data_IF_729566282183
#
_entry.id   IF_729566282183
#
_cell.length_a   1.000
_cell.length_b   1.000
_cell.length_c   1.000
_cell.angle_alpha   90.00
_cell.angle_beta   90.00
_cell.angle_gamma   90.00
#
_symmetry.space_group_name_H-M   'P 1'
#
loop_
_entity.id
_entity.type
_entity.pdbx_description
1 polymer ?
#
# COMPACT_ATOMS: atom_id res chain seq x y z
N UNK A 1 -48.75 -45.88 8.48
CA UNK A 1 -48.90 -44.63 7.51
C UNK A 1 -48.15 -43.34 8.62
N UNK A 2 -46.79 -43.48 8.99
CA UNK A 2 -45.84 -42.74 9.41
C UNK A 2 -46.11 -41.22 8.63
N UNK A 3 -46.96 -40.01 9.52
CA UNK A 3 -46.30 -38.88 8.75
C UNK A 3 -45.03 -38.42 10.09
N UNK A 4 -44.06 -38.37 9.43
CA UNK A 4 -42.65 -37.31 9.95
C UNK A 4 -43.07 -36.64 9.90
N UNK A 5 -43.01 -35.50 11.21
CA UNK A 5 -42.97 -34.30 11.86
C UNK A 5 -41.27 -34.46 11.49
N UNK A 6 -41.10 -33.38 10.23
CA UNK A 6 -39.89 -32.51 10.44
C UNK A 6 -39.93 -31.34 11.04
N UNK A 7 -38.80 -31.35 11.84
CA UNK A 7 -38.29 -30.10 12.88
C UNK A 7 -37.60 -28.86 11.95
N UNK A 8 -38.02 -27.66 12.07
CA UNK A 8 -37.75 -26.06 11.80
C UNK A 8 -36.43 -26.21 12.19
N UNK A 9 -35.82 -26.10 11.66
CA UNK A 9 -34.22 -25.93 11.65
C UNK A 9 -34.14 -23.94 11.20
N UNK A 10 -34.19 -23.65 12.49
CA UNK A 10 -33.76 -22.00 12.56
C UNK A 10 -32.10 -21.82 12.52
N UNK A 11 -31.79 -21.55 11.07
CA UNK A 11 -30.25 -21.58 10.52
C UNK A 11 -30.68 -20.03 10.44
N UNK A 12 -29.89 -19.59 11.91
CA UNK A 12 -29.32 -18.25 11.71
C UNK A 12 -27.93 -17.94 10.85
N UNK A 13 -28.12 -17.99 9.51
CA UNK A 13 -26.87 -17.52 8.90
C UNK A 13 -26.46 -16.39 9.62
N UNK A 14 -25.21 -16.91 10.34
CA UNK A 14 -24.79 -15.54 11.50
C UNK A 14 -24.08 -14.41 9.89
N UNK A 15 -24.59 -13.51 9.67
CA UNK A 15 -23.93 -12.53 8.70
C UNK A 15 -22.56 -12.19 9.22
N UNK A 16 -21.22 -12.53 9.00
CA UNK A 16 -20.44 -12.17 9.04
C UNK A 16 -20.34 -10.96 8.62
N UNK A 17 -20.47 -9.81 9.08
CA UNK A 17 -20.41 -8.45 8.83
C UNK A 17 -18.99 -8.43 9.00
N UNK A 18 -18.37 -8.88 7.54
CA UNK A 18 -16.68 -8.62 7.47
C UNK A 18 -17.03 -6.99 7.29
N UNK A 19 -17.03 -6.31 8.81
CA UNK A 19 -15.72 -4.87 9.05
C UNK A 19 -14.74 -4.88 7.99
N UNK A 20 -14.85 -3.94 7.03
CA UNK A 20 -14.14 -3.53 6.39
C UNK A 20 -12.82 -2.89 7.22
N UNK A 21 -12.26 -3.30 7.77
CA UNK A 21 -11.18 -2.66 8.63
C UNK A 21 -10.72 -1.63 7.37
N UNK A 22 -10.89 -0.75 7.41
CA UNK A 22 -10.67 0.44 6.69
C UNK A 22 -9.33 0.96 7.36
N UNK A 23 -8.08 -0.07 6.58
CA UNK A 23 -6.82 0.77 6.90
C UNK A 23 -6.32 1.97 6.91
N UNK A 24 -6.35 3.07 7.40
CA UNK A 24 -6.14 4.01 7.12
C UNK A 24 -5.02 4.61 6.26
N UNK A 25 -5.04 4.35 4.62
CA UNK A 25 -4.08 4.44 4.01
C UNK A 25 -3.47 5.98 3.85
N UNK A 26 -2.14 6.07 4.36
CA UNK A 26 -1.41 7.15 4.34
C UNK A 26 -0.87 7.54 3.13
N UNK A 27 -0.73 9.05 2.42
CA UNK A 27 -0.04 8.96 1.29
C UNK A 27 1.02 9.18 1.72
N UNK A 28 2.10 8.41 0.77
CA UNK A 28 3.75 8.40 1.09
C UNK A 28 3.95 9.57 -0.55
N UNK A 29 5.15 10.43 -0.12
CA UNK A 29 6.27 11.36 -1.27
C UNK A 29 6.65 9.78 -2.16
N UNK A 30 6.61 10.05 -3.24
CA UNK A 30 7.38 9.38 -3.74
C UNK A 30 8.11 9.44 -5.19
N UNK A 31 9.10 9.17 -6.05
CA UNK A 31 9.69 9.56 -7.12
C UNK A 31 10.61 8.50 -7.47
N UNK A 32 9.92 8.09 -9.35
CA UNK A 32 10.72 6.91 -9.88
C UNK A 32 12.57 8.30 -10.72
N UNK A 33 13.19 7.12 -10.23
CA UNK A 33 14.42 7.72 -11.05
C UNK A 33 15.33 6.84 -11.53
N UNK A 34 16.46 7.51 -12.37
CA UNK A 34 17.60 6.32 -12.85
C UNK A 34 18.16 6.58 -12.47
N UNK A 35 18.99 5.09 -12.07
CA UNK A 35 20.45 5.32 -11.47
C UNK A 35 21.13 3.90 -11.98
N UNK A 36 22.45 3.55 -12.55
CA UNK A 36 22.89 2.71 -13.15
C UNK A 36 22.07 1.48 -13.95
N UNK A 37 20.87 2.71 -14.93
CA UNK A 37 20.44 2.53 -15.89
C UNK A 37 19.14 1.94 -15.41
N UNK A 38 18.89 1.45 -14.09
CA UNK A 38 17.72 0.89 -13.92
C UNK A 38 16.97 1.90 -13.08
N UNK A 39 15.08 1.90 -13.20
CA UNK A 39 14.48 2.42 -12.25
C UNK A 39 14.16 2.24 -10.66
N UNK A 40 14.69 3.23 -10.32
CA UNK A 40 14.81 3.31 -8.37
C UNK A 40 13.29 4.15 -7.94
N UNK A 41 12.64 3.49 -7.20
CA UNK A 41 11.36 3.98 -6.79
C UNK A 41 12.22 4.64 -5.07
N UNK A 42 11.69 5.90 -5.54
CA UNK A 42 12.32 6.57 -3.83
C UNK A 42 11.35 7.05 -3.17
N UNK A 43 11.01 6.78 -1.82
CA UNK A 43 10.20 6.98 -0.79
C UNK A 43 10.60 8.08 -0.28
N UNK A 44 9.98 9.10 0.21
CA UNK A 44 10.36 10.31 1.13
C UNK A 44 8.90 10.72 1.61
N UNK A 45 8.96 10.93 2.98
CA UNK A 45 7.93 11.44 3.99
C UNK A 45 6.65 10.73 3.66
N UNK A 46 5.96 10.94 4.66
CA UNK A 46 4.46 10.75 4.81
C UNK A 46 3.97 12.28 4.31
N UNK A 47 3.09 12.80 3.12
CA UNK A 47 3.12 13.61 2.73
C UNK A 47 1.80 14.09 3.33
N UNK A 48 0.54 13.25 3.92
CA UNK A 48 -0.64 13.47 4.27
C UNK A 48 -1.10 11.98 4.12
N UNK A 49 -2.56 12.25 5.28
CA UNK A 49 -3.42 11.50 5.60
C UNK A 49 -4.01 11.40 7.05
N UNK A 50 -4.90 11.61 7.31
CA UNK A 50 -5.95 11.46 8.15
C UNK A 50 -5.43 9.86 9.16
N UNK A 51 -4.88 9.74 9.89
CA UNK A 51 -3.95 8.94 10.52
C UNK A 51 -4.13 9.32 11.98
N UNK A 52 -5.08 8.40 12.85
CA UNK A 52 -5.00 8.33 14.38
C UNK A 52 -3.31 8.13 15.01
N UNK A 53 -2.91 9.33 15.68
CA UNK A 53 -1.48 8.96 15.88
C UNK A 53 -1.53 8.73 17.14
N UNK A 54 -2.54 8.36 18.01
CA UNK A 54 -2.17 7.09 19.14
C UNK A 54 -2.20 5.75 18.83
N UNK A 55 -2.26 5.45 17.12
CA UNK A 55 -1.82 4.11 16.74
C UNK A 55 0.03 4.32 16.63
N UNK A 56 0.38 5.27 16.86
CA UNK A 56 1.84 5.39 16.50
C UNK A 56 2.40 5.55 17.30
N UNK A 57 3.84 4.82 17.66
CA UNK A 57 4.60 4.95 19.03
C UNK A 57 5.74 6.14 18.14
N UNK A 58 6.61 6.95 19.17
CA UNK A 58 7.53 7.88 18.92
C UNK A 58 8.99 7.04 17.81
N UNK A 59 9.18 6.31 17.22
CA UNK A 59 9.36 5.86 16.10
C UNK A 59 8.45 4.04 15.80
N UNK A 60 9.25 3.13 14.82
CA UNK A 60 8.91 2.21 14.41
C UNK A 60 9.08 2.11 13.04
N UNK A 61 8.35 0.38 12.30
CA UNK A 61 8.46 0.47 10.89
C UNK A 61 7.26 0.71 10.28
N UNK A 62 7.48 0.74 9.07
CA UNK A 62 5.80 1.05 8.63
C UNK A 62 6.57 0.24 6.89
N UNK A 63 5.28 -0.33 6.10
CA UNK A 63 5.23 -1.06 4.98
C UNK A 63 4.94 0.21 4.15
N UNK A 64 5.83 0.30 3.15
CA UNK A 64 5.56 1.47 2.03
C UNK A 64 5.34 0.69 0.45
N UNK A 65 4.56 1.53 0.03
CA UNK A 65 4.21 0.80 -0.85
C UNK A 65 3.74 1.78 -2.55
N UNK A 66 4.45 1.42 -3.67
CA UNK A 66 4.41 2.16 -4.81
C UNK A 66 3.60 1.67 -5.94
N UNK A 67 2.70 2.16 -6.24
CA UNK A 67 1.43 1.42 -7.45
C UNK A 67 2.48 2.51 -8.71
N UNK A 68 2.26 1.62 -9.82
CA UNK A 68 2.92 2.21 -11.11
C UNK A 68 1.92 1.64 -12.05
N UNK A 69 1.31 2.55 -12.71
CA UNK A 69 0.72 2.29 -14.12
C UNK A 69 1.03 3.01 -15.04
N UNK A 70 0.59 2.64 -16.26
CA UNK A 70 0.91 3.22 -17.90
C UNK A 70 0.93 2.42 -18.73
N UNK A 71 0.13 2.42 -19.69
CA UNK A 71 -0.10 2.05 -20.80
C UNK A 71 -1.14 0.51 -20.98
N UNK A 72 -1.95 0.75 -19.69
CA UNK A 72 -2.46 -0.76 -19.57
C UNK A 72 -1.97 -1.62 -18.34
N UNK A 73 -1.19 -1.37 -17.91
CA UNK A 73 0.07 -1.79 -17.13
C UNK A 73 0.06 -1.49 -16.04
N UNK A 74 0.00 -2.20 -14.35
CA UNK A 74 0.20 -1.96 -13.41
C UNK A 74 1.41 -2.80 -12.76
N UNK A 75 1.95 -2.37 -11.65
CA UNK A 75 2.92 -2.62 -10.72
C UNK A 75 2.90 -2.54 -9.74
N UNK A 76 2.80 -3.69 -8.42
CA UNK A 76 3.49 -2.99 -7.10
C UNK A 76 4.55 -3.53 -6.71
N UNK A 77 5.18 -2.29 -5.77
CA UNK A 77 6.80 -2.69 -5.37
C UNK A 77 6.60 -2.04 -4.05
N UNK A 78 6.81 -3.12 -2.88
CA UNK A 78 6.59 -2.72 -1.46
C UNK A 78 8.10 -2.73 -0.76
N UNK A 79 8.39 -2.33 0.54
CA UNK A 79 9.29 -2.07 1.07
C UNK A 79 9.10 -1.40 2.65
N UNK A 80 9.93 -1.99 3.76
CA UNK A 80 9.77 -1.48 5.34
C UNK A 80 11.09 -0.21 5.25
N UNK A 81 10.36 0.84 6.06
CA UNK A 81 10.94 1.71 6.09
C UNK A 81 10.87 2.07 7.54
N UNK A 82 11.61 2.33 8.23
CA UNK A 82 11.60 2.92 9.77
C UNK A 82 11.03 4.62 9.91
N UNK A 83 10.56 4.69 10.56
CA UNK A 83 9.71 5.90 10.95
C UNK A 83 9.88 6.77 12.33
N UNK A 84 9.88 7.90 12.18
CA UNK A 84 10.05 8.90 13.47
C UNK A 84 8.21 9.28 13.38
N UNK A 85 7.93 9.39 14.83
CA UNK A 85 6.99 10.81 14.48
C UNK A 85 7.61 12.14 15.54
N UNK A 86 6.95 12.97 14.16
CA UNK A 86 7.18 14.62 14.80
C UNK A 86 6.45 15.31 14.39
N UNK A 87 5.95 15.73 15.63
CA UNK A 87 4.48 16.31 15.62
C UNK A 87 3.46 15.92 15.26
N UNK A 88 2.77 16.18 14.33
CA UNK A 88 1.18 15.24 13.57
C UNK A 88 1.85 14.65 12.44
N UNK A 89 2.91 14.44 12.22
CA UNK A 89 3.39 13.65 11.45
C UNK A 89 4.17 12.54 11.37
N UNK A 90 4.50 11.45 10.59
CA UNK A 90 5.31 10.73 10.14
C UNK A 90 6.34 10.71 9.32
N UNK A 91 7.73 10.91 9.77
CA UNK A 91 8.68 10.88 9.14
C UNK A 91 9.33 9.56 8.94
N UNK A 92 9.47 9.08 7.49
CA UNK A 92 10.27 7.52 6.89
C UNK A 92 11.47 8.39 7.00
N UNK A 93 12.66 7.39 7.07
CA UNK A 93 14.37 7.46 6.15
C UNK A 93 13.82 7.35 4.70
N UNK A 94 14.60 7.76 4.27
CA UNK A 94 14.94 7.79 2.64
C UNK A 94 15.18 6.20 1.97
N UNK A 95 14.16 5.60 1.71
CA UNK A 95 14.65 4.17 0.74
C UNK A 95 14.36 4.13 -0.35
N UNK A 96 14.75 3.16 -1.12
CA UNK A 96 14.64 3.21 -2.50
C UNK A 96 14.38 1.53 -2.47
N UNK A 97 13.58 1.05 -3.88
CA UNK A 97 13.32 -0.32 -4.00
C UNK A 97 14.04 0.17 -5.88
N UNK A 98 15.21 -0.49 -6.11
CA UNK A 98 15.55 -1.00 -7.61
C UNK A 98 14.61 -2.10 -8.13
N UNK A 99 14.18 -1.42 -9.59
CA UNK A 99 13.31 -2.17 -10.30
C UNK A 99 14.22 -3.30 -10.96
N UNK A 100 13.84 -4.17 -11.04
CA UNK A 100 15.44 -5.20 -11.68
C UNK A 100 15.07 -5.53 -13.18
N UNK A 101 14.81 -4.41 -13.65
CA UNK A 101 14.74 -3.80 -15.23
C UNK A 101 15.47 -2.67 -15.72
N UNK A 102 15.67 -2.52 -16.98
CA UNK A 102 16.41 -1.56 -17.87
C UNK A 102 15.58 -0.48 -17.57
N UNK A 103 16.25 0.99 -17.50
CA UNK A 103 14.96 1.87 -17.65
C UNK A 103 14.36 1.99 -19.16
N UNK A 104 14.99 1.69 -19.69
CA UNK A 104 13.95 1.29 -21.12
C UNK A 104 13.31 0.61 -21.31
N UNK A 105 13.55 -1.05 -21.30
CA UNK A 105 12.23 -1.81 -20.85
C UNK A 105 11.01 -1.51 -19.53
N UNK A 106 11.57 -0.61 -18.78
CA UNK A 106 10.36 0.00 -17.89
C UNK A 106 9.81 1.23 -18.40
N UNK A 107 10.02 2.35 -19.32
CA UNK A 107 9.62 3.10 -20.28
C UNK A 107 8.63 2.83 -21.06
N UNK A 108 9.35 1.39 -21.75
CA UNK A 108 8.61 0.68 -22.72
C UNK A 108 7.41 0.24 -21.83
N UNK A 109 7.38 -0.32 -20.88
CA UNK A 109 6.29 -1.33 -20.34
C UNK A 109 5.43 0.27 -19.85
N UNK A 110 5.73 0.30 -19.02
CA UNK A 110 4.79 1.90 -18.53
C UNK A 110 4.51 3.26 -19.38
N UNK A 111 5.07 3.56 -20.23
CA UNK A 111 5.37 4.72 -20.55
C UNK A 111 6.25 5.87 -20.34
N UNK A 112 6.81 7.05 -20.78
CA UNK A 112 7.74 7.77 -20.72
C UNK A 112 7.06 8.77 -19.23
N UNK A 113 5.86 8.50 -18.53
CA UNK A 113 4.90 9.11 -17.77
C UNK A 113 4.11 8.57 -16.74
N UNK A 114 4.77 7.43 -16.25
CA UNK A 114 3.93 6.61 -15.72
C UNK A 114 3.08 7.16 -14.41
N UNK A 115 2.10 6.82 -13.79
CA UNK A 115 1.40 7.23 -13.00
C UNK A 115 2.27 6.32 -11.46
N UNK A 116 2.49 7.11 -10.79
CA UNK A 116 2.87 6.62 -9.46
C UNK A 116 2.27 7.02 -8.55
N UNK A 117 1.18 6.40 -7.69
CA UNK A 117 0.78 6.49 -6.29
C UNK A 117 1.54 5.82 -5.01
N UNK A 118 1.93 6.10 -4.21
CA UNK A 118 2.59 5.53 -2.76
C UNK A 118 1.65 5.51 -1.97
N UNK A 119 1.28 4.96 -1.07
CA UNK A 119 1.03 4.57 0.25
C UNK A 119 1.31 3.74 1.49
N UNK A 120 1.14 4.11 2.89
CA UNK A 120 1.46 3.07 3.47
C UNK A 120 0.14 2.95 4.36
N UNK A 121 -0.03 1.35 5.26
CA UNK A 121 -1.20 1.27 5.90
C UNK A 121 -1.52 2.12 7.19
#
# INVERSE_FOLDING_TARGET
MNRILRMIMIGAIGSMISMSLNAATLSVGCTIKESSGKPDIWFAGITGGTFNQNNYGKKGTLSVTALVSGKGNTAKFSTQSRYKKVGNRLEIRKVWITVPVTMKEFKGHFGLFPKLTCTSP
#
